data_IF_971053755827
#
_entry.id   IF_971053755827
#
_cell.length_a   1.000
_cell.length_b   1.000
_cell.length_c   1.000
_cell.angle_alpha   90.00
_cell.angle_beta   90.00
_cell.angle_gamma   90.00
#
_symmetry.space_group_name_H-M   'P 1'
#
loop_
_entity.id
_entity.type
_entity.pdbx_description
1 polymer ?
#
# COMPACT_ATOMS: atom_id res chain seq x y z
N UNK A 1 1.11 28.25 -6.65
CA UNK A 1 2.44 27.71 -5.74
C UNK A 1 2.82 26.29 -7.06
N UNK A 2 4.12 26.22 -6.80
CA UNK A 2 4.75 25.08 -7.43
C UNK A 2 4.06 23.71 -7.06
N UNK A 3 3.38 23.03 -7.60
CA UNK A 3 3.10 21.56 -7.04
C UNK A 3 4.57 20.68 -6.99
N UNK A 4 6.10 20.71 -6.14
CA UNK A 4 7.15 19.86 -6.56
C UNK A 4 6.55 18.60 -5.86
N UNK A 5 5.93 18.37 -5.09
CA UNK A 5 5.70 17.24 -4.84
C UNK A 5 3.95 16.98 -5.27
N UNK A 6 4.04 15.14 -5.72
CA UNK A 6 2.47 15.13 -6.28
C UNK A 6 1.19 14.87 -5.19
N UNK A 7 0.23 15.68 -6.06
CA UNK A 7 -0.94 16.15 -5.31
C UNK A 7 -1.90 14.76 -5.28
N UNK A 8 -2.48 14.49 -3.98
CA UNK A 8 -3.47 13.79 -3.93
C UNK A 8 -4.65 14.00 -3.96
N UNK A 9 -6.18 13.42 -5.31
CA UNK A 9 -6.95 13.86 -5.49
C UNK A 9 -7.68 13.87 -4.44
N UNK A 10 -8.90 15.26 -4.02
CA UNK A 10 -9.60 15.03 -3.03
C UNK A 10 -9.27 14.97 -1.32
N UNK A 11 -7.71 15.16 -1.80
CA UNK A 11 -7.23 15.47 0.31
C UNK A 11 -6.36 16.85 0.08
N UNK A 12 -7.23 17.64 1.11
CA UNK A 12 -7.11 19.04 1.35
C UNK A 12 -5.90 19.02 2.51
N UNK A 13 -5.42 20.32 2.94
CA UNK A 13 -4.37 20.74 3.20
C UNK A 13 -4.73 20.70 4.97
N UNK A 14 -5.55 21.34 4.95
CA UNK A 14 -6.28 21.38 6.49
C UNK A 14 -6.89 19.73 6.79
N UNK A 15 -6.70 18.63 6.11
CA UNK A 15 -7.60 17.73 6.20
C UNK A 15 -6.20 16.42 7.18
N UNK A 16 -5.06 16.94 6.33
CA UNK A 16 -3.91 16.10 6.89
C UNK A 16 -3.36 17.32 8.51
N UNK A 17 -3.55 18.49 8.37
CA UNK A 17 -3.82 19.16 9.79
C UNK A 17 -4.62 18.88 11.13
N UNK A 18 -5.75 18.82 10.85
CA UNK A 18 -6.88 18.03 11.69
C UNK A 18 -6.61 16.38 11.95
N UNK A 19 -5.71 15.70 10.71
CA UNK A 19 -5.02 14.34 10.85
C UNK A 19 -4.08 14.21 12.27
N UNK A 20 -2.72 15.40 11.79
CA UNK A 20 -1.63 15.17 12.99
C UNK A 20 -2.63 15.72 14.35
N UNK A 21 -3.37 16.83 14.41
CA UNK A 21 -3.93 17.02 15.64
C UNK A 21 -4.47 16.00 16.49
N UNK A 22 -5.75 14.98 15.51
CA UNK A 22 -6.17 13.97 16.47
C UNK A 22 -5.33 12.83 16.31
N UNK A 23 -4.34 12.52 15.77
CA UNK A 23 -2.76 11.05 16.08
C UNK A 23 -2.07 11.91 16.37
N UNK A 24 -1.36 11.49 17.97
CA UNK A 24 0.10 12.03 18.01
C UNK A 24 1.04 11.69 17.34
N UNK A 25 0.55 10.03 17.62
CA UNK A 25 1.87 9.00 16.84
C UNK A 25 1.83 8.92 15.49
N UNK A 26 1.16 9.73 14.57
CA UNK A 26 1.73 10.11 13.71
C UNK A 26 2.82 11.21 13.25
N UNK A 27 2.51 12.10 14.13
CA UNK A 27 3.66 13.11 14.64
C UNK A 27 4.98 12.23 14.57
N UNK A 28 5.18 11.32 15.63
CA UNK A 28 6.48 10.57 15.89
C UNK A 28 6.90 9.81 14.08
N UNK A 29 5.68 9.31 13.83
CA UNK A 29 5.77 8.77 12.04
C UNK A 29 6.74 9.95 11.22
N UNK A 30 6.06 11.38 11.34
CA UNK A 30 6.40 12.29 10.22
C UNK A 30 7.83 12.75 11.20
N UNK A 31 7.78 12.44 11.90
CA UNK A 31 9.02 13.02 12.55
C UNK A 31 10.60 12.56 12.15
N UNK A 32 10.09 11.23 11.47
CA UNK A 32 11.12 10.86 10.28
C UNK A 32 11.79 11.34 9.16
N UNK A 33 10.43 12.60 8.90
CA UNK A 33 10.98 12.99 7.48
C UNK A 33 12.00 14.51 8.46
N UNK A 34 12.14 14.85 9.11
CA UNK A 34 13.56 15.53 9.80
C UNK A 34 14.64 14.87 9.86
N UNK A 35 14.71 13.55 10.72
CA UNK A 35 15.69 13.08 10.17
C UNK A 35 16.93 12.90 9.00
N UNK A 36 18.44 13.71 9.00
CA UNK A 36 18.82 13.50 7.75
C UNK A 36 19.59 12.16 7.90
N UNK A 37 19.45 11.41 8.83
CA UNK A 37 19.91 10.05 8.18
C UNK A 37 18.99 9.15 8.27
N UNK A 38 17.52 9.15 8.06
CA UNK A 38 16.12 8.53 7.95
C UNK A 38 16.79 7.09 6.32
N UNK A 39 16.49 6.22 6.12
CA UNK A 39 16.59 5.43 5.42
C UNK A 39 15.49 5.39 4.89
N UNK A 40 15.80 4.82 3.28
CA UNK A 40 14.37 4.83 2.38
C UNK A 40 13.42 4.32 3.14
N UNK A 41 13.27 3.10 3.51
CA UNK A 41 12.37 2.46 3.87
C UNK A 41 11.32 3.06 5.17
N UNK A 42 12.64 3.81 6.53
CA UNK A 42 12.17 4.30 6.90
C UNK A 42 11.19 5.45 6.66
N UNK A 43 11.00 6.15 5.91
CA UNK A 43 10.87 7.52 5.09
C UNK A 43 9.81 6.74 3.98
N UNK A 44 9.46 5.39 3.08
CA UNK A 44 8.75 5.25 3.02
C UNK A 44 7.42 4.35 3.72
N UNK A 45 7.71 3.87 4.83
CA UNK A 45 6.71 3.42 5.91
C UNK A 45 6.31 4.47 6.41
N UNK A 46 6.92 5.29 7.25
CA UNK A 46 6.26 6.68 7.54
C UNK A 46 5.04 6.74 6.64
N UNK A 47 5.35 7.74 5.28
CA UNK A 47 4.57 8.23 4.32
C UNK A 47 3.36 7.59 4.37
N UNK A 48 4.08 5.89 4.04
CA UNK A 48 2.44 4.88 4.22
C UNK A 48 1.98 4.87 5.11
N UNK A 49 1.99 4.99 6.34
CA UNK A 49 1.12 4.55 7.31
C UNK A 49 0.76 6.21 7.73
N UNK A 50 1.09 7.58 7.37
CA UNK A 50 -0.21 8.50 7.13
C UNK A 50 -0.84 8.91 6.37
N UNK A 51 -0.18 8.13 5.10
CA UNK A 51 -1.44 7.94 4.11
C UNK A 51 -2.66 6.73 4.42
N UNK A 52 -2.16 5.50 4.97
CA UNK A 52 -2.95 4.51 5.45
C UNK A 52 -4.04 5.67 6.71
N UNK A 53 -3.75 6.13 7.20
CA UNK A 53 -4.59 6.60 8.46
C UNK A 53 -5.33 8.24 7.82
N UNK A 54 -4.77 8.97 6.64
CA UNK A 54 -5.10 9.87 5.97
C UNK A 54 -6.55 9.42 4.98
N UNK A 55 -6.60 8.02 4.51
CA UNK A 55 -7.63 7.32 3.95
C UNK A 55 -8.74 6.55 5.21
N UNK A 56 -8.51 6.98 6.25
CA UNK A 56 -9.78 6.66 7.24
C UNK A 56 -8.79 5.16 7.71
N UNK A 57 -7.87 4.57 7.47
CA UNK A 57 -7.44 2.87 7.94
C UNK A 57 -6.38 3.20 9.04
N UNK A 58 -6.31 2.49 9.72
CA UNK A 58 -5.27 2.16 10.81
C UNK A 58 -3.86 1.64 10.71
N UNK A 59 -3.03 2.69 10.57
CA UNK A 59 -1.56 2.24 10.20
C UNK A 59 -0.99 1.30 10.98
N UNK A 60 -1.68 0.86 12.17
CA UNK A 60 -0.59 -0.22 12.59
C UNK A 60 -1.22 -1.77 12.51
N UNK A 61 -2.63 -2.18 11.74
CA UNK A 61 -2.95 -3.25 11.55
C UNK A 61 -3.31 -3.17 10.20
N UNK A 62 -3.01 -2.16 9.27
CA UNK A 62 -3.52 -1.93 7.80
C UNK A 62 -2.17 -1.55 7.14
N UNK A 63 -2.24 -1.95 5.43
CA UNK A 63 -1.26 -1.37 4.98
C UNK A 63 -1.18 -0.53 3.53
N UNK A 64 -1.20 0.29 2.84
CA UNK A 64 -1.91 0.84 2.04
C UNK A 64 -3.15 0.33 0.63
N UNK A 65 -2.49 -0.99 0.31
CA UNK A 65 -2.49 -1.94 -0.58
C UNK A 65 -4.32 -2.37 -0.03
N UNK A 66 -3.98 -2.75 1.11
CA UNK A 66 -5.47 -3.53 2.01
C UNK A 66 -6.71 -2.11 2.16
N UNK A 67 -5.42 -0.92 2.45
CA UNK A 67 -6.86 0.19 2.62
C UNK A 67 -7.06 1.02 1.08
N UNK A 68 -6.83 0.83 0.10
CA UNK A 68 -7.06 1.00 -1.25
C UNK A 68 -8.34 -0.31 -1.74
N UNK A 69 -7.76 -1.50 -1.39
CA UNK A 69 -9.14 -2.82 -2.02
C UNK A 69 -9.86 -2.07 -0.80
N UNK A 70 -10.05 -1.94 0.30
CA UNK A 70 -11.51 -1.46 1.45
C UNK A 70 -11.85 -0.41 0.68
N UNK A 71 -11.40 0.80 0.44
CA UNK A 71 -11.95 1.73 -0.09
C UNK A 71 -12.58 1.73 -1.66
N UNK A 72 -12.06 0.80 -2.30
CA UNK A 72 -12.36 0.62 -3.62
C UNK A 72 -13.73 -0.10 -2.89
N UNK A 73 -13.80 -1.35 -2.50
CA UNK A 73 -15.18 -2.20 -2.37
C UNK A 73 -16.44 -1.14 -2.24
N UNK A 74 -16.02 -0.81 -0.76
CA UNK A 74 -17.20 0.59 -0.19
C UNK A 74 -17.38 1.25 -1.60
N UNK A 75 -16.58 2.14 -2.23
CA UNK A 75 -16.99 3.11 -3.77
C UNK A 75 -17.54 2.29 -4.56
N UNK A 76 -17.67 0.87 -5.03
CA UNK A 76 -17.90 -0.12 -5.96
C UNK A 76 -19.65 0.07 -5.58
N UNK A 77 -19.91 -0.39 -4.13
CA UNK A 77 -21.07 -0.39 -3.48
C UNK A 77 -22.39 1.22 -4.05
N UNK A 78 -21.58 2.31 -4.79
CA UNK A 78 -22.42 3.43 -5.15
C UNK A 78 -21.91 3.46 -6.48
N UNK A 79 -24.19 3.99 -6.64
CA UNK A 79 -24.12 4.16 -8.46
C UNK A 79 -23.44 4.93 -9.23
N UNK A 80 -22.27 6.15 -8.39
CA UNK A 80 -21.74 6.52 -9.06
C UNK A 80 -20.12 6.62 -8.08
N UNK A 81 -19.33 6.33 -8.62
CA UNK A 81 -18.09 6.51 -8.03
C UNK A 81 -16.46 7.15 -8.55
N UNK A 82 -15.60 7.52 -7.85
CA UNK A 82 -14.54 8.12 -8.56
C UNK A 82 -13.29 7.40 -8.23
N UNK A 83 -12.84 6.77 -9.44
CA UNK A 83 -11.34 6.40 -9.00
C UNK A 83 -10.33 7.12 -8.44
N UNK A 84 -10.02 8.27 -9.02
CA UNK A 84 -9.35 9.22 -8.12
C UNK A 84 -9.11 9.44 -7.29
N UNK A 85 -10.32 9.27 -6.56
CA UNK A 85 -10.92 9.08 -4.64
C UNK A 85 -9.89 8.16 -3.81
N UNK A 86 -9.32 7.39 -4.52
CA UNK A 86 -8.83 6.00 -4.06
C UNK A 86 -7.32 6.10 -3.23
N UNK A 87 -7.39 5.96 -2.38
CA UNK A 87 -6.49 5.77 -2.00
C UNK A 87 -4.94 5.65 -3.13
N UNK A 88 -3.83 6.58 -3.18
CA UNK A 88 -2.54 5.94 -4.04
C UNK A 88 -2.03 4.07 -4.02
N UNK A 89 -1.22 4.22 -5.15
CA UNK A 89 -0.82 2.66 -4.83
C UNK A 89 0.03 2.55 -3.78
N UNK A 90 0.55 1.33 -3.71
CA UNK A 90 2.09 1.39 -2.55
C UNK A 90 3.03 2.05 -3.13
N UNK A 91 3.40 1.72 -4.75
CA UNK A 91 4.30 2.23 -5.40
C UNK A 91 4.65 3.71 -5.50
N UNK A 92 3.19 4.57 -6.03
CA UNK A 92 2.83 5.89 -6.01
C UNK A 92 3.41 6.63 -4.94
N UNK A 93 2.88 6.10 -3.78
CA UNK A 93 3.21 6.40 -2.49
C UNK A 93 4.85 6.46 -2.09
N UNK A 94 4.86 5.26 -2.46
CA UNK A 94 6.85 5.35 -1.82
C UNK A 94 7.47 6.08 -2.42
N UNK A 95 7.16 7.08 -3.72
CA UNK A 95 7.55 7.85 -4.51
C UNK A 95 7.22 9.28 -3.90
N UNK A 96 6.09 8.89 -3.35
CA UNK A 96 5.69 10.70 -2.67
C UNK A 96 6.39 10.75 -1.97
N UNK A 97 6.71 10.09 -0.87
CA UNK A 97 6.95 9.65 0.18
C UNK A 97 8.98 10.36 -0.11
N UNK A 98 9.54 9.42 -0.67
CA UNK A 98 10.89 9.87 -1.03
C UNK A 98 10.72 11.00 -1.29
N UNK A 99 10.27 11.89 -2.42
CA UNK A 99 10.24 13.29 -3.01
C UNK A 99 9.95 14.41 -2.29
N UNK A 100 8.88 13.74 -1.24
CA UNK A 100 8.58 15.08 0.27
C UNK A 100 9.80 14.80 0.64
N UNK A 101 10.40 13.71 0.94
CA UNK A 101 11.63 13.87 2.10
C UNK A 101 12.47 14.53 1.83
N UNK A 102 13.34 14.68 0.31
CA UNK A 102 14.27 15.27 -0.63
C UNK A 102 14.04 16.64 -0.18
N UNK A 103 12.66 16.99 -0.77
CA UNK A 103 11.84 18.67 -0.07
C UNK A 103 12.25 19.16 0.80
N UNK A 104 11.51 18.13 2.43
CA UNK A 104 12.16 18.64 3.64
C UNK A 104 13.32 18.92 3.89
N UNK A 105 14.29 17.82 3.53
CA UNK A 105 15.81 17.87 3.49
C UNK A 105 16.41 19.18 3.04
N UNK A 106 16.01 19.47 1.95
CA UNK A 106 16.77 20.31 1.11
C UNK A 106 16.25 21.92 1.96
N UNK A 107 15.24 21.80 2.37
CA UNK A 107 14.66 22.90 3.05
C UNK A 107 15.53 23.35 4.08
N UNK A 108 16.01 21.71 5.03
CA UNK A 108 16.47 22.05 6.09
C UNK A 108 17.98 22.04 6.30
N UNK A 109 18.69 22.35 4.43
CA UNK A 109 19.67 22.92 3.78
C UNK A 109 20.83 21.15 3.93
N UNK A 110 20.37 20.09 3.76
CA UNK A 110 21.06 18.76 3.55
C UNK A 110 20.68 18.43 2.32
N UNK A 111 21.82 18.46 1.97
CA UNK A 111 22.06 18.17 0.09
C UNK A 111 22.18 16.22 0.23
N UNK A 112 20.47 16.08 -0.31
CA UNK A 112 20.55 15.10 -1.02
C UNK A 112 20.48 14.50 -2.39
N UNK A 113 21.30 13.40 -2.76
CA UNK A 113 21.08 13.51 -4.32
C UNK A 113 19.99 13.16 -4.67
N UNK A 114 19.13 14.39 -5.95
CA UNK A 114 17.63 13.87 -6.34
C UNK A 114 17.64 12.29 -6.83
N UNK A 115 18.60 11.45 -7.51
CA UNK A 115 17.75 10.80 -8.19
C UNK A 115 17.82 9.02 -6.95
N UNK A 116 18.41 9.37 -5.57
CA UNK A 116 17.90 8.35 -5.05
C UNK A 116 16.85 8.57 -4.34
N UNK A 117 16.29 9.56 -3.99
CA UNK A 117 14.77 10.15 -3.75
C UNK A 117 13.54 10.61 -4.48
N UNK A 118 13.67 9.44 -5.81
CA UNK A 118 11.98 9.47 -6.48
C UNK A 118 11.94 10.60 -7.57
N UNK A 119 13.19 11.24 -8.49
CA UNK A 119 13.58 11.86 -9.35
C UNK A 119 14.11 11.30 -10.44
N UNK A 120 14.27 11.22 -11.47
CA UNK A 120 14.84 11.07 -12.46
C UNK A 120 15.77 12.50 -13.60
N UNK A 121 16.68 12.03 -14.00
CA UNK A 121 17.41 13.39 -14.81
C UNK A 121 16.67 12.97 -16.45
N UNK A 122 16.42 14.42 -16.61
CA UNK A 122 16.81 14.88 -18.33
C UNK A 122 17.89 15.68 -18.50
N UNK A 123 18.02 15.73 -19.68
CA UNK A 123 19.28 16.09 -20.06
C UNK A 123 19.07 18.08 -20.08
N UNK A 124 17.89 18.11 -19.57
CA UNK A 124 17.87 19.92 -19.18
C UNK A 124 16.86 20.20 -17.61
N UNK A 125 16.20 19.09 -16.78
CA UNK A 125 15.63 18.96 -15.86
C UNK A 125 15.20 17.80 -14.86
N UNK A 126 15.67 17.69 -13.75
CA UNK A 126 14.98 16.81 -12.64
C UNK A 126 13.37 16.25 -13.41
N UNK A 127 13.13 15.32 -12.93
CA UNK A 127 11.54 14.87 -13.49
C UNK A 127 11.02 14.39 -12.21
N UNK A 128 9.82 13.85 -11.64
CA UNK A 128 9.59 13.26 -10.66
C UNK A 128 9.30 11.82 -11.74
N UNK A 129 10.13 10.39 -11.07
CA UNK A 129 9.73 9.35 -11.00
C UNK A 129 8.24 8.43 -11.04
N UNK A 130 7.90 8.42 -12.16
CA UNK A 130 6.39 7.51 -12.26
C UNK A 130 6.09 6.40 -11.80
N UNK A 131 5.17 5.80 -11.05
CA UNK A 131 4.69 4.58 -10.62
C UNK A 131 5.55 3.58 -11.90
N UNK A 132 5.90 2.42 -12.10
CA UNK A 132 5.95 1.59 -13.10
C UNK A 132 5.29 0.49 -12.90
N UNK A 133 4.59 0.47 -12.15
CA UNK A 133 3.18 -0.60 -11.51
C UNK A 133 1.68 -0.09 -12.20
N UNK A 134 1.24 -0.81 -13.14
CA UNK A 134 -0.27 -0.51 -13.20
C UNK A 134 -1.52 0.71 -12.11
N UNK A 135 -1.84 1.79 -12.64
CA UNK A 135 -2.82 2.39 -11.30
C UNK A 135 -4.07 1.01 -10.62
N UNK A 136 -4.21 0.23 -11.41
CA UNK A 136 -5.39 -0.50 -10.97
C UNK A 136 -4.89 -1.95 -11.73
N UNK A 137 -4.92 -3.46 -10.89
CA UNK A 137 -5.05 -4.33 -11.79
C UNK A 137 -5.81 -4.32 -13.22
N UNK A 138 -5.63 -5.45 -14.07
CA UNK A 138 -6.15 -5.79 -15.36
C UNK A 138 -7.41 -5.68 -15.03
N UNK A 139 -8.18 -6.98 -14.36
CA UNK A 139 -9.34 -6.71 -13.53
C UNK A 139 -10.65 -5.79 -13.30
N UNK A 140 -9.43 -5.00 -12.83
CA UNK A 140 -9.90 -3.85 -12.49
C UNK A 140 -10.62 -2.76 -13.64
N UNK A 141 -9.48 -2.62 -14.61
CA UNK A 141 -9.74 -1.82 -15.19
C UNK A 141 -10.93 -1.84 -17.03
N UNK A 142 -11.12 -3.41 -16.50
CA UNK A 142 -12.02 -4.19 -17.35
C UNK A 142 -13.11 -4.22 -16.23
N UNK A 143 -13.52 -3.32 -15.91
CA UNK A 143 -14.88 -2.90 -14.72
C UNK A 143 -16.02 -3.45 -15.61
N UNK A 144 -16.11 -5.35 -15.27
CA UNK A 144 -17.37 -6.01 -15.85
C UNK A 144 -17.66 -6.54 -14.49
N UNK A 145 -19.49 -5.84 -14.46
CA UNK A 145 -20.28 -5.95 -13.96
C UNK A 145 -21.21 -7.37 -14.23
N UNK A 146 -21.63 -8.43 -13.98
CA UNK A 146 -22.76 -8.97 -14.90
C UNK A 146 -24.27 -8.45 -13.76
N UNK A 147 -25.12 -8.77 -14.32
CA UNK A 147 -26.52 -7.75 -14.00
C UNK A 147 -27.29 -9.53 -13.52
N UNK A 148 -26.52 -11.03 -13.21
CA UNK A 148 -27.26 -11.52 -13.62
C UNK A 148 -28.34 -12.03 -12.30
N UNK A 149 -29.84 -12.60 -12.30
CA UNK A 149 -30.42 -12.47 -11.37
C UNK A 149 -30.74 -13.94 -10.88
N UNK A 150 -30.18 -14.86 -11.51
CA UNK A 150 -30.29 -16.02 -11.36
C UNK A 150 -29.18 -17.33 -11.54
N UNK A 151 -28.02 -16.67 -10.79
CA UNK A 151 -26.51 -17.54 -10.77
C UNK A 151 -26.17 -16.64 -11.53
N UNK A 152 -24.46 -17.37 -11.36
CA UNK A 152 -23.82 -16.57 -12.27
C UNK A 152 -22.98 -17.91 -13.08
N UNK A 153 -23.84 -18.29 -14.17
CA UNK A 153 -22.98 -19.81 -14.89
C UNK A 153 -22.97 -19.18 -16.09
N UNK A 154 -22.96 -19.76 -17.11
CA UNK A 154 -21.78 -19.94 -18.64
C UNK A 154 -22.89 -18.76 -19.39
N UNK A 155 -24.30 -17.94 -18.87
CA UNK A 155 -24.58 -16.81 -19.35
C UNK A 155 -23.84 -15.51 -18.66
N UNK A 156 -23.28 -15.26 -17.23
CA UNK A 156 -22.98 -14.40 -16.62
C UNK A 156 -21.61 -13.71 -17.62
N UNK A 157 -21.60 -12.53 -17.87
CA UNK A 157 -20.81 -11.41 -18.37
C UNK A 157 -19.64 -11.20 -17.63
N UNK A 158 -18.96 -11.92 -16.72
CA UNK A 158 -17.92 -12.29 -15.82
C UNK A 158 -17.29 -13.13 -16.39
N UNK A 159 -18.18 -14.01 -16.37
CA UNK A 159 -17.59 -15.58 -16.76
C UNK A 159 -17.35 -15.43 -18.24
N UNK A 160 -17.83 -15.18 -19.07
CA UNK A 160 -17.70 -14.82 -20.31
C UNK A 160 -16.45 -14.46 -20.67
N UNK A 161 -16.22 -13.39 -19.68
CA UNK A 161 -14.85 -12.26 -20.25
C UNK A 161 -13.32 -13.21 -19.58
N UNK A 162 -13.77 -14.54 -18.46
CA UNK A 162 -12.76 -15.05 -18.15
C UNK A 162 -12.21 -14.51 -16.49
N UNK A 163 -13.72 -13.92 -16.08
CA UNK A 163 -13.11 -12.84 -14.70
C UNK A 163 -14.32 -13.45 -13.88
N UNK A 164 -14.01 -13.56 -12.32
CA UNK A 164 -14.98 -13.57 -11.24
C UNK A 164 -15.56 -12.61 -10.95
N UNK A 165 -17.21 -13.21 -10.82
CA UNK A 165 -17.68 -12.19 -10.18
C UNK A 165 -17.23 -11.49 -9.20
N UNK A 166 -16.85 -10.22 -9.44
CA UNK A 166 -16.78 -9.34 -8.12
C UNK A 166 -17.82 -8.30 -7.21
N UNK A 167 -17.69 -7.62 -6.80
CA UNK A 167 -18.66 -6.70 -5.40
C UNK A 167 -18.75 -5.90 -6.77
N UNK A 168 -19.02 -5.58 -7.83
CA UNK A 168 -19.25 -4.94 -8.77
C UNK A 168 -20.46 -5.29 -9.34
N UNK A 169 -20.91 -6.53 -9.28
CA UNK A 169 -22.21 -7.24 -9.83
C UNK A 169 -23.33 -7.13 -8.82
N UNK A 170 -24.18 -6.45 -9.35
CA UNK A 170 -25.25 -5.85 -8.65
C UNK A 170 -26.54 -6.83 -8.52
N UNK A 171 -26.22 -7.96 -8.64
CA UNK A 171 -27.49 -9.28 -8.09
C UNK A 171 -26.75 -10.62 -7.94
N UNK A 172 -25.12 -10.88 -7.44
CA UNK A 172 -24.56 -11.88 -7.44
C UNK A 172 -23.51 -11.13 -6.01
N UNK A 173 -24.13 -11.48 -5.04
CA UNK A 173 -22.84 -10.55 -3.97
C UNK A 173 -22.31 -11.82 -3.12
N UNK A 174 -21.50 -12.02 -2.71
CA UNK A 174 -20.91 -13.05 -1.46
C UNK A 174 -20.90 -14.40 -2.07
N UNK A 175 -20.91 -15.66 -1.11
CA UNK A 175 -21.03 -17.16 -1.42
C UNK A 175 -22.16 -17.47 -1.89
N UNK A 176 -23.56 -17.39 -2.51
CA UNK A 176 -24.54 -17.17 -3.17
C UNK A 176 -24.49 -16.75 -4.30
N UNK A 177 -23.09 -16.44 -5.03
CA UNK A 177 -22.61 -16.33 -6.35
C UNK A 177 -21.62 -18.22 -6.74
N UNK A 178 -22.51 -18.13 -7.88
CA UNK A 178 -21.48 -19.19 -8.29
C UNK A 178 -20.19 -18.99 -8.94
N UNK A 179 -20.11 -17.63 -8.65
CA UNK A 179 -18.86 -17.12 -10.07
C UNK A 179 -18.19 -16.21 -9.00
N UNK A 180 -17.98 -16.09 -7.36
CA UNK A 180 -17.45 -15.39 -6.35
C UNK A 180 -16.08 -15.27 -6.39
N UNK A 181 -15.55 -14.31 -6.03
CA UNK A 181 -13.90 -13.46 -6.01
C UNK A 181 -13.23 -14.65 -5.09
N UNK A 182 -12.37 -15.30 -5.61
CA UNK A 182 -11.06 -15.92 -4.45
C UNK A 182 -10.87 -15.31 -3.57
N UNK A 183 -11.15 -15.54 -1.82
CA UNK A 183 -10.90 -15.08 -0.90
C UNK A 183 -9.19 -15.15 -1.20
N UNK A 184 -8.45 -13.90 -1.04
CA UNK A 184 -6.89 -14.42 -1.13
C UNK A 184 -6.59 -14.58 0.48
N UNK A 185 -6.76 -15.35 1.12
CA UNK A 185 -6.19 -15.69 2.09
C UNK A 185 -4.56 -15.93 1.65
N UNK A 186 -3.56 -14.90 1.62
CA UNK A 186 -2.17 -14.96 1.65
C UNK A 186 -1.61 -15.83 2.91
N UNK A 187 -1.49 -16.99 3.00
CA UNK A 187 -0.78 -17.70 3.64
C UNK A 187 0.36 -18.66 3.39
N UNK A 188 1.10 -18.15 2.80
CA UNK A 188 2.04 -18.69 2.06
C UNK A 188 3.02 -18.85 2.90
N UNK A 189 2.94 -19.54 3.89
CA UNK A 189 4.33 -20.42 4.69
C UNK A 189 4.69 -21.18 3.62
N UNK A 190 5.75 -20.23 3.20
CA UNK A 190 6.96 -21.28 2.56
C UNK A 190 7.34 -22.63 3.13
N UNK A 191 6.69 -23.89 3.29
CA UNK A 191 7.63 -24.88 3.45
C UNK A 191 8.97 -24.84 2.74
N UNK A 192 9.74 -24.42 3.77
CA UNK A 192 11.35 -24.37 3.22
C UNK A 192 11.77 -26.32 3.57
N UNK A 193 12.08 -26.35 2.58
CA UNK A 193 12.65 -28.06 2.52
C UNK A 193 13.74 -28.25 3.69
N UNK A 194 13.25 -28.82 4.43
CA UNK A 194 14.56 -29.06 5.82
C UNK A 194 15.76 -29.53 5.35
N UNK A 195 16.98 -28.80 6.12
CA UNK A 195 18.16 -29.48 5.91
C UNK A 195 18.25 -30.63 6.57
N UNK A 196 18.41 -31.56 6.83
CA UNK A 196 19.13 -32.69 7.14
C UNK A 196 20.51 -32.40 8.43
N UNK A 197 20.77 -31.92 10.07
CA UNK A 197 21.96 -32.71 10.06
C UNK A 197 22.08 -33.12 11.33
N UNK A 198 22.54 -34.53 11.41
CA UNK A 198 23.61 -34.90 12.06
C UNK A 198 23.42 -35.47 13.78
N UNK A 199 23.76 -36.88 13.74
CA UNK A 199 24.16 -37.13 14.88
C UNK A 199 24.95 -36.57 15.73
N UNK A 200 25.30 -36.21 16.43
CA UNK A 200 26.02 -35.71 18.13
C UNK A 200 25.52 -36.20 19.20
N UNK A 201 26.47 -37.49 19.93
CA UNK A 201 26.93 -37.64 20.97
C UNK A 201 26.38 -36.92 22.67
N UNK A 202 25.66 -37.66 23.42
CA UNK A 202 25.71 -37.47 24.23
C UNK A 202 26.79 -36.65 25.28
N UNK A 203 27.39 -35.27 26.00
CA UNK A 203 28.26 -35.55 27.10
C UNK A 203 27.39 -34.07 27.96
N UNK A 204 27.71 -34.78 29.07
CA UNK A 204 27.15 -33.88 30.16
C UNK A 204 28.25 -33.33 30.90
N UNK A 205 28.02 -32.37 31.37
CA UNK A 205 29.20 -31.66 32.47
C UNK A 205 28.52 -30.03 32.89
N UNK A 206 28.26 -30.08 34.35
CA UNK A 206 27.45 -29.29 35.34
C UNK A 206 28.54 -28.32 35.72
N UNK A 207 27.58 -26.97 35.91
CA UNK A 207 27.73 -25.89 36.35
C UNK A 207 28.67 -25.84 37.76
N UNK A 208 29.85 -25.71 37.27
CA UNK A 208 29.89 -24.99 39.12
C UNK A 208 30.91 -23.22 39.19
N UNK A 209 30.36 -22.83 40.32
CA UNK A 209 31.14 -21.51 40.54
C UNK A 209 31.92 -21.66 40.77
N UNK A 210 32.78 -20.39 40.53
CA UNK A 210 34.10 -19.51 41.05
C UNK A 210 33.87 -18.30 41.04
N UNK A 211 33.85 -17.41 42.56
CA UNK A 211 34.22 -16.08 42.82
C UNK A 211 35.96 -16.26 42.71
N UNK A 212 36.23 -14.71 42.14
CA UNK A 212 37.47 -14.09 42.40
C UNK A 212 37.24 -12.88 41.90
#
# INVERSE_FOLDING_TARGET
GCDITSALFGQGKNKFISLFLKHEELLNRAATFLNPQAATEQVTKAGGNVLVALYGGDPTTQNLDEQRYHSFVKAAAKTKFNLARLPPTTDAAQLHAMRSYHQVQTWLGNEKDPLKWGWMHTPSRLFPKKSEKDPAPESLLQCISCTCKKGCTNACGCRKAGLHCSLLCKHCIGQSCENPMPVILDNESKEGDAPAPIDIVDEQLECEDIEL
#
